data_IF_257340924665
#
_entry.id   IF_257340924665
#
_cell.length_a   1.000
_cell.length_b   1.000
_cell.length_c   1.000
_cell.angle_alpha   90.00
_cell.angle_beta   90.00
_cell.angle_gamma   90.00
#
_symmetry.space_group_name_H-M   'P 1'
#
loop_
_entity.id
_entity.type
_entity.pdbx_description
1 polymer ?
#
# COMPACT_ATOMS: atom_id res chain seq x y z
N UNK A 1 -29.42 -10.85 9.82
CA UNK A 1 -29.78 -10.95 7.97
C UNK A 1 -28.64 -11.43 7.13
N UNK A 2 -28.97 -11.58 6.45
CA UNK A 2 -28.20 -11.45 4.75
C UNK A 2 -27.21 -10.09 4.61
N UNK A 3 -28.13 -9.46 4.81
CA UNK A 3 -27.81 -8.15 4.69
C UNK A 3 -26.38 -7.73 6.16
N UNK A 4 -27.37 -7.99 7.33
CA UNK A 4 -26.30 -7.29 7.91
C UNK A 4 -24.59 -8.46 8.07
N UNK A 5 -24.88 -9.64 7.60
CA UNK A 5 -23.69 -10.04 7.42
C UNK A 5 -22.69 -9.30 6.65
N UNK A 6 -23.21 -9.00 5.39
CA UNK A 6 -23.00 -8.71 4.12
C UNK A 6 -22.22 -7.27 4.70
N UNK A 7 -23.29 -6.20 5.44
CA UNK A 7 -22.19 -5.20 5.96
C UNK A 7 -21.00 -5.37 6.85
N UNK A 8 -21.11 -6.41 7.96
CA UNK A 8 -19.90 -6.90 9.03
C UNK A 8 -18.76 -6.99 8.06
N UNK A 9 -19.12 -7.43 6.88
CA UNK A 9 -17.94 -8.06 6.38
C UNK A 9 -17.19 -7.04 5.06
N UNK A 10 -18.09 -6.36 4.66
CA UNK A 10 -17.82 -4.93 3.91
C UNK A 10 -16.59 -3.94 4.73
N UNK A 11 -17.39 -3.80 6.13
CA UNK A 11 -16.98 -2.93 7.83
C UNK A 11 -15.34 -3.26 7.93
N UNK A 12 -15.00 -5.07 7.74
CA UNK A 12 -14.13 -5.33 8.12
C UNK A 12 -13.07 -5.73 7.15
N UNK A 13 -13.35 -5.04 5.60
CA UNK A 13 -12.41 -4.84 4.83
C UNK A 13 -12.39 -4.09 4.70
N UNK A 14 -12.77 -3.00 4.63
CA UNK A 14 -12.39 -1.74 4.68
C UNK A 14 -11.34 -1.16 5.70
N UNK A 15 -11.56 -1.95 6.93
CA UNK A 15 -10.85 -1.39 8.59
C UNK A 15 -9.49 -2.28 8.04
N UNK A 16 -9.39 -4.07 7.29
CA UNK A 16 -8.31 -4.32 6.83
C UNK A 16 -7.53 -3.67 5.87
N UNK A 17 -7.93 -3.55 4.92
CA UNK A 17 -7.68 -2.30 3.64
C UNK A 17 -6.81 -1.02 4.20
N UNK A 18 -7.63 -0.60 5.37
CA UNK A 18 -6.48 1.08 6.18
C UNK A 18 -5.95 0.53 6.92
N UNK A 19 -5.91 -0.78 7.85
CA UNK A 19 -4.74 -1.00 8.51
C UNK A 19 -3.64 -1.20 7.50
N UNK A 20 -3.87 -2.22 6.78
CA UNK A 20 -2.87 -2.20 5.59
C UNK A 20 -1.79 -1.49 4.68
N UNK A 21 -2.96 -0.15 4.22
CA UNK A 21 -2.29 0.89 4.04
C UNK A 21 -1.18 1.70 4.61
N UNK A 22 -1.60 2.02 5.82
CA UNK A 22 -1.11 1.98 6.91
C UNK A 22 0.33 1.51 7.47
N UNK A 23 0.62 -0.18 7.13
CA UNK A 23 1.34 -0.89 7.28
C UNK A 23 2.51 -1.09 6.16
N UNK A 24 1.70 -0.51 5.49
CA UNK A 24 2.55 -0.73 3.65
C UNK A 24 3.06 0.87 3.53
N UNK A 25 2.85 1.85 3.89
CA UNK A 25 3.59 3.02 4.01
C UNK A 25 4.46 3.36 5.13
N UNK A 26 4.10 1.97 6.12
CA UNK A 26 5.52 2.09 7.16
C UNK A 26 6.73 1.86 6.90
N UNK A 27 6.35 0.59 6.09
CA UNK A 27 7.28 -0.14 5.30
C UNK A 27 7.91 0.67 3.92
N UNK A 28 7.69 1.09 3.37
CA UNK A 28 7.98 2.38 2.08
C UNK A 28 9.17 3.26 3.03
N UNK A 29 8.74 3.50 4.22
CA UNK A 29 9.51 4.27 5.03
C UNK A 29 10.83 3.83 5.48
N UNK A 30 10.55 2.72 6.23
CA UNK A 30 11.48 2.23 6.66
C UNK A 30 12.49 1.78 5.76
N UNK A 31 12.35 1.10 4.56
CA UNK A 31 12.70 0.84 3.16
C UNK A 31 13.67 2.35 2.72
N UNK A 32 13.17 3.69 2.61
CA UNK A 32 13.61 4.68 2.04
C UNK A 32 14.78 4.84 3.11
N UNK A 33 14.33 5.03 4.48
CA UNK A 33 15.92 5.22 5.22
C UNK A 33 16.72 4.05 5.14
N UNK A 34 16.57 2.96 5.29
CA UNK A 34 17.51 1.99 5.25
C UNK A 34 18.72 2.47 4.05
N UNK A 35 17.72 2.76 2.62
CA UNK A 35 18.59 2.68 1.67
C UNK A 35 19.50 4.30 1.99
N UNK A 36 19.12 5.03 2.43
CA UNK A 36 19.18 6.49 2.63
C UNK A 36 20.70 6.36 3.53
N UNK A 37 20.37 5.59 5.00
CA UNK A 37 21.33 5.46 5.58
C UNK A 37 22.73 4.15 4.89
N UNK A 38 22.13 3.42 3.93
CA UNK A 38 23.23 2.97 3.25
C UNK A 38 24.18 3.36 1.97
N UNK A 39 23.57 4.47 1.50
CA UNK A 39 24.31 5.26 1.03
C UNK A 39 25.23 6.58 0.93
N UNK A 40 24.65 6.56 2.46
CA UNK A 40 25.33 7.80 3.32
C UNK A 40 26.82 6.94 3.92
N UNK A 41 26.50 5.95 4.24
CA UNK A 41 27.45 4.84 4.74
C UNK A 41 28.32 4.26 3.88
N UNK A 42 27.76 3.86 2.50
CA UNK A 42 28.71 3.70 0.96
C UNK A 42 29.36 5.52 0.91
N UNK A 43 29.22 6.46 1.30
CA UNK A 43 29.68 8.08 0.85
C UNK A 43 30.51 8.00 1.99
N UNK A 44 30.49 7.55 3.12
CA UNK A 44 31.62 7.84 4.23
C UNK A 44 32.47 6.98 4.18
N UNK A 45 32.33 5.63 3.60
CA UNK A 45 33.40 4.51 2.89
C UNK A 45 34.02 4.59 1.98
N UNK A 46 33.57 5.66 1.03
CA UNK A 46 34.40 5.54 -0.39
C UNK A 46 35.45 6.67 -0.14
N UNK A 47 35.85 6.93 1.06
CA UNK A 47 37.02 7.50 1.47
C UNK A 47 38.49 6.01 1.51
N UNK A 48 38.05 5.03 1.32
CA UNK A 48 38.98 3.97 1.30
C UNK A 48 37.96 2.73 0.44
N UNK A 49 38.49 1.67 -0.45
CA UNK A 49 38.23 1.29 -1.54
C UNK A 49 37.18 0.22 -1.41
N UNK A 50 36.14 -0.37 -2.20
CA UNK A 50 35.06 -0.98 -2.47
C UNK A 50 34.23 -1.82 -1.31
N UNK A 51 33.21 -0.97 -1.46
CA UNK A 51 31.54 -1.80 -0.96
C UNK A 51 31.32 -2.78 -2.56
N UNK A 52 30.40 -3.70 -2.10
CA UNK A 52 29.88 -4.85 -3.28
C UNK A 52 29.17 -3.97 -4.25
N UNK A 53 29.01 -4.58 -5.32
CA UNK A 53 28.80 -3.63 -6.73
C UNK A 53 27.42 -3.84 -7.05
N UNK A 54 26.66 -4.00 -6.10
CA UNK A 54 25.02 -4.09 -5.72
C UNK A 54 24.41 -2.82 -4.79
N UNK A 55 25.84 -2.41 -4.03
CA UNK A 55 25.38 -0.50 -3.34
C UNK A 55 25.90 0.17 -3.96
N UNK A 56 26.43 -0.16 -5.50
CA UNK A 56 26.85 1.16 -5.82
C UNK A 56 25.82 2.43 -7.11
N UNK A 57 24.60 1.88 -7.22
CA UNK A 57 23.36 2.29 -7.46
C UNK A 57 22.97 3.19 -6.49
N UNK A 58 23.16 4.59 -6.77
CA UNK A 58 22.30 5.49 -6.13
C UNK A 58 20.67 5.02 -6.25
N UNK A 59 19.33 5.43 -5.07
CA UNK A 59 18.26 4.87 -5.46
C UNK A 59 17.87 5.94 -6.66
N UNK A 60 17.67 5.89 -7.88
CA UNK A 60 17.17 7.13 -9.07
C UNK A 60 15.93 5.88 -9.04
N UNK A 61 14.59 7.33 -8.46
CA UNK A 61 13.34 6.86 -8.31
C UNK A 61 13.04 6.53 -9.76
N UNK A 62 11.36 5.49 -9.84
CA UNK A 62 11.08 5.41 -11.05
C UNK A 62 11.32 5.68 -12.53
N UNK A 63 12.96 5.51 -12.17
CA UNK A 63 13.76 5.41 -14.10
C UNK A 63 14.17 4.09 -14.60
N UNK A 64 15.14 3.54 -13.29
CA UNK A 64 15.55 2.34 -14.06
C UNK A 64 14.84 0.52 -13.37
N UNK A 65 14.63 0.34 -14.20
CA UNK A 65 14.21 -0.86 -14.12
C UNK A 65 14.41 -2.01 -13.43
N UNK A 66 14.56 -1.79 -12.10
CA UNK A 66 15.15 -2.55 -10.79
C UNK A 66 14.73 -1.77 -9.68
N UNK A 67 13.97 -0.81 -9.26
CA UNK A 67 13.46 -0.66 -8.01
C UNK A 67 12.53 -1.84 -7.19
N UNK A 68 12.98 -2.44 -7.68
CA UNK A 68 11.98 -4.27 -7.00
C UNK A 68 10.78 -4.44 -5.97
N UNK A 69 11.07 -3.51 -4.85
CA UNK A 69 10.67 -4.00 -3.83
C UNK A 69 9.28 -2.84 -3.24
N UNK A 70 10.50 -0.98 -3.42
CA UNK A 70 9.51 -0.13 -3.09
C UNK A 70 8.44 0.22 -4.05
N UNK A 71 8.39 0.45 -5.31
CA UNK A 71 7.68 0.55 -6.25
C UNK A 71 6.48 -0.98 -6.46
N UNK A 72 7.36 -2.07 -5.73
CA UNK A 72 6.21 -3.08 -5.56
C UNK A 72 4.76 -2.65 -4.43
N UNK A 73 5.66 -2.08 -3.22
CA UNK A 73 4.58 -1.79 -2.16
C UNK A 73 3.76 -0.76 -2.41
N UNK A 74 4.82 0.39 -3.07
CA UNK A 74 3.80 1.93 -3.53
C UNK A 74 2.17 1.10 -4.86
N UNK A 75 2.53 -0.05 -5.28
CA UNK A 75 1.27 -0.56 -6.02
C UNK A 75 0.42 -1.28 -5.34
N UNK A 76 0.59 -2.40 -4.44
CA UNK A 76 0.10 -2.71 -3.28
C UNK A 76 -0.65 -1.79 -2.38
N UNK A 77 0.12 -0.59 -2.00
CA UNK A 77 -0.74 0.51 -1.21
C UNK A 77 -2.11 1.20 -2.25
N UNK A 78 -1.54 1.07 -3.31
CA UNK A 78 -2.86 1.96 -4.49
C UNK A 78 -3.55 0.86 -4.94
N UNK A 79 -3.36 -0.64 -4.53
CA UNK A 79 -4.32 -1.45 -4.64
C UNK A 79 -5.48 -1.41 -3.24
N UNK A 80 -5.00 -1.27 -2.18
CA UNK A 80 -5.30 -1.09 -0.90
C UNK A 80 -6.72 0.26 -0.96
N UNK A 81 -6.13 1.01 -1.37
CA UNK A 81 -6.71 2.48 -1.10
C UNK A 81 -8.17 2.06 -2.47
N UNK A 82 -7.95 1.86 -3.13
CA UNK A 82 -8.57 1.40 -4.38
C UNK A 82 -9.70 0.27 -3.62
N UNK A 83 -9.34 -0.86 -3.38
CA UNK A 83 -10.06 -1.64 -2.51
C UNK A 83 -11.07 -0.92 -1.69
N UNK A 84 -10.39 -0.52 -1.10
CA UNK A 84 -11.14 0.53 0.09
C UNK A 84 -12.39 1.09 -0.61
N UNK A 85 -12.23 2.57 -1.61
CA UNK A 85 -13.49 3.29 -2.24
C UNK A 85 -14.19 1.89 -2.85
N UNK A 86 -14.14 1.26 -3.64
CA UNK A 86 -14.62 0.14 -4.40
C UNK A 86 -15.50 -0.44 -3.49
N UNK A 87 -15.34 -1.02 -2.22
CA UNK A 87 -16.31 -1.62 -1.01
C UNK A 87 -17.10 -0.77 -0.65
N UNK A 88 -16.97 0.29 -0.06
CA UNK A 88 -17.60 1.73 0.08
C UNK A 88 -18.59 1.84 -0.83
N UNK A 89 -18.40 2.05 -2.38
CA UNK A 89 -19.35 2.03 -3.01
C UNK A 89 -19.90 1.06 -3.50
N UNK A 90 -19.85 -0.08 -3.29
CA UNK A 90 -20.24 -1.01 -3.39
C UNK A 90 -21.72 -0.82 -2.36
N UNK A 91 -21.26 -0.99 -0.89
CA UNK A 91 -22.39 -1.41 0.26
C UNK A 91 -23.11 -0.31 0.11
N UNK A 92 -22.81 1.33 -0.02
CA UNK A 92 -23.62 1.91 -0.59
C UNK A 92 -24.80 1.84 -1.28
N UNK A 93 -24.41 1.48 -2.49
CA UNK A 93 -24.99 0.85 -3.64
C UNK A 93 -26.22 -0.30 -3.06
N UNK A 94 -25.26 -1.30 -2.44
CA UNK A 94 -25.95 -2.10 -1.81
C UNK A 94 -27.16 -1.78 -0.78
N UNK A 95 -26.75 -0.65 -0.23
CA UNK A 95 -27.86 -0.29 0.95
C UNK A 95 -29.13 0.56 0.23
N UNK A 96 -28.68 1.33 -0.58
CA UNK A 96 -29.82 1.92 -1.58
C UNK A 96 -30.81 0.68 -1.98
N UNK A 97 -30.27 0.14 -2.91
CA UNK A 97 -31.28 -1.25 -3.54
C UNK A 97 -31.82 -1.55 -2.82
N UNK A 98 -31.41 -1.87 -1.34
CA UNK A 98 -32.09 -2.72 -0.35
C UNK A 98 -33.26 -1.85 0.39
N UNK A 99 -33.09 -0.80 0.65
CA UNK A 99 -33.86 0.28 0.79
C UNK A 99 -35.15 0.36 -0.02
N UNK A 100 -34.88 0.60 -1.47
CA UNK A 100 -35.59 0.81 -2.39
C UNK A 100 -36.64 -0.38 -2.23
N UNK A 101 -36.22 -1.35 -2.08
CA UNK A 101 -37.09 -3.24 -2.15
C UNK A 101 -37.84 -2.96 -1.06
N UNK A 102 -37.16 -2.35 0.28
CA UNK A 102 -37.99 -2.84 1.05
C UNK A 102 -39.71 -1.68 1.55
N UNK A 103 -38.97 -0.63 0.70
CA UNK A 103 -40.02 0.70 0.52
C UNK A 103 -41.41 0.77 -0.33
N UNK A 104 -40.58 -0.27 -1.81
CA UNK A 104 -41.78 -0.56 -2.57
C UNK A 104 -42.19 -2.07 -2.88
N UNK A 105 -41.98 -2.56 -1.56
CA UNK A 105 -42.83 -4.20 -1.12
C UNK A 105 -43.37 -3.91 0.32
#
# INVERSE_FOLDING_TARGET
TLRQKETAENAQTVQDAQDAQTAVAQAITVLKEFYAKAAAATSLVQQQPTAPAIFDSPYHGMGDENSGVVGMLEVIESDFARLEADTKSAEVTAKKEYDAFMTDS
#
